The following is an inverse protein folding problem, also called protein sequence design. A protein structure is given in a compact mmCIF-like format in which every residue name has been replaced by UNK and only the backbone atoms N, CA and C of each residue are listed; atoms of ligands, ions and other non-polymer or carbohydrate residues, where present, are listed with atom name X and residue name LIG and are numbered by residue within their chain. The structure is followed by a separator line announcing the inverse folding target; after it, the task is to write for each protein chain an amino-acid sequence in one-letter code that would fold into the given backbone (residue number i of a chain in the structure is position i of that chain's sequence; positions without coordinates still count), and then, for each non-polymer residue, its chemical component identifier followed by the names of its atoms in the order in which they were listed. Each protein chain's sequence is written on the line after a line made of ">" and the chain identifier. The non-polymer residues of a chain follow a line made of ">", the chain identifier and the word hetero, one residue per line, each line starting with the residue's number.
data_IF_514615486733
#
_entry.id   IF_514615486733
#
_cell.length_a   1.000
_cell.length_b   1.000
_cell.length_c   1.000
_cell.angle_alpha   90.00
_cell.angle_beta   90.00
_cell.angle_gamma   90.00
#
_symmetry.space_group_name_H-M   'P 1'
#
loop_
_entity.id
_entity.type
_entity.pdbx_description
1 polymer ?
#
# COMPACT_ATOMS: atom_id res chain seq x y z
N UNK A 1 -15.47 23.34 -21.65
CA UNK A 1 -14.67 21.99 -22.26
C UNK A 1 -13.40 22.02 -21.61
N UNK A 2 -12.71 21.29 -21.13
CA UNK A 2 -11.36 21.04 -20.67
C UNK A 2 -10.35 20.89 -22.19
N UNK A 3 -9.46 21.81 -22.08
CA UNK A 3 -8.25 21.64 -23.06
C UNK A 3 -7.98 20.45 -23.09
N UNK A 4 -8.28 19.36 -24.25
CA UNK A 4 -7.43 18.26 -23.87
C UNK A 4 -6.11 17.93 -23.86
N UNK A 5 -5.48 17.19 -23.14
CA UNK A 5 -3.63 17.66 -22.56
C UNK A 5 -2.99 16.80 -23.35
N UNK A 6 -2.90 16.49 -24.98
CA UNK A 6 -2.32 16.47 -26.12
C UNK A 6 -1.77 17.70 -26.90
N UNK A 7 -2.93 18.93 -26.23
CA UNK A 7 -2.72 20.12 -26.89
C UNK A 7 -2.00 20.86 -25.78
N UNK A 8 -1.25 20.41 -25.03
CA UNK A 8 -0.38 21.10 -23.60
C UNK A 8 1.67 20.99 -24.65
N UNK A 9 2.07 22.16 -24.56
CA UNK A 9 3.42 21.85 -24.84
C UNK A 9 4.29 20.43 -24.13
N UNK A 10 5.15 20.01 -24.72
CA UNK A 10 6.07 18.98 -24.34
C UNK A 10 6.67 19.08 -22.91
N UNK A 11 6.80 20.36 -22.44
CA UNK A 11 7.44 20.47 -20.80
C UNK A 11 6.06 20.42 -20.01
N UNK A 12 4.76 20.64 -20.71
CA UNK A 12 3.49 21.13 -19.66
C UNK A 12 2.85 19.58 -19.46
N UNK A 13 3.32 18.78 -20.44
CA UNK A 13 3.06 17.05 -20.80
C UNK A 13 3.87 16.12 -19.41
N UNK A 14 4.73 16.78 -19.89
CA UNK A 14 5.99 15.58 -18.90
C UNK A 14 5.57 16.16 -17.08
N UNK A 15 5.19 17.16 -17.37
CA UNK A 15 5.18 17.72 -15.94
C UNK A 15 4.10 17.38 -15.73
N UNK A 16 2.72 17.27 -15.73
CA UNK A 16 1.54 16.74 -15.23
C UNK A 16 1.76 15.17 -15.02
N UNK A 17 2.67 14.81 -16.19
CA UNK A 17 2.63 13.31 -15.92
C UNK A 17 3.69 12.85 -14.65
N UNK A 18 4.80 13.32 -14.54
CA UNK A 18 5.41 13.39 -13.22
C UNK A 18 4.19 13.58 -11.98
N UNK A 19 3.05 14.79 -11.94
CA UNK A 19 2.73 14.90 -10.94
C UNK A 19 1.39 13.48 -10.77
N UNK A 20 0.96 13.22 -12.18
CA UNK A 20 -0.06 12.10 -12.02
C UNK A 20 0.84 10.62 -11.17
N UNK A 21 2.11 10.49 -11.76
CA UNK A 21 2.33 9.69 -10.90
C UNK A 21 3.11 9.53 -9.56
N UNK A 22 3.48 11.00 -9.17
CA UNK A 22 3.48 10.94 -8.13
C UNK A 22 2.40 11.14 -7.05
N UNK A 23 2.08 11.57 -7.35
CA UNK A 23 0.42 11.17 -6.65
C UNK A 23 0.26 9.89 -6.50
N UNK A 24 0.19 8.65 -7.87
CA UNK A 24 -0.02 7.30 -7.59
C UNK A 24 0.68 7.06 -6.46
N UNK A 25 2.19 7.69 -6.50
CA UNK A 25 2.99 6.77 -6.05
C UNK A 25 2.61 7.03 -4.58
N UNK A 26 2.34 8.24 -3.85
CA UNK A 26 2.30 8.80 -3.09
C UNK A 26 0.48 8.31 -1.96
N UNK A 27 0.11 7.49 -2.91
CA UNK A 27 -1.41 8.19 -2.11
C UNK A 27 -1.65 7.10 -1.42
N UNK A 28 -1.32 5.95 -1.66
CA UNK A 28 -1.17 4.56 -1.06
C UNK A 28 -0.63 4.88 0.35
N UNK A 29 1.14 5.07 0.07
CA UNK A 29 1.56 4.90 1.68
C UNK A 29 1.31 6.39 2.53
N UNK A 30 0.59 7.15 2.23
CA UNK A 30 -0.43 8.42 2.83
C UNK A 30 -1.07 8.16 3.84
N UNK A 31 -1.94 6.76 2.76
CA UNK A 31 -3.61 6.73 3.37
C UNK A 31 -2.94 5.42 4.41
N UNK A 32 -2.07 4.62 4.28
CA UNK A 32 -1.93 3.79 5.65
C UNK A 32 -0.84 4.18 6.33
N UNK A 33 -0.02 5.70 6.34
CA UNK A 33 0.88 6.23 7.39
C UNK A 33 0.04 7.22 8.18
N UNK A 34 -1.31 7.51 7.59
CA UNK A 34 -2.47 7.87 8.36
C UNK A 34 -3.56 7.14 9.60
N UNK A 35 -3.77 6.09 8.75
CA UNK A 35 -4.26 5.01 8.91
C UNK A 35 -3.61 3.77 10.23
N UNK A 36 -2.15 4.31 10.59
CA UNK A 36 -1.09 3.66 10.86
C UNK A 36 -1.49 2.55 12.14
N UNK A 37 -2.75 3.02 12.84
CA UNK A 37 -2.84 2.60 14.45
C UNK A 37 -3.93 1.24 13.61
N UNK A 38 -4.04 1.44 12.35
CA UNK A 38 -5.38 0.77 11.89
C UNK A 38 -4.89 -1.00 11.72
N UNK A 39 -3.40 -0.35 10.84
CA UNK A 39 -2.54 -1.30 10.08
C UNK A 39 -1.30 -1.84 10.82
N UNK A 40 -1.20 -1.31 12.01
CA UNK A 40 -0.33 -1.38 13.18
C UNK A 40 -0.72 -2.96 13.75
N UNK A 41 -0.46 -4.22 13.32
CA UNK A 41 -0.75 -5.23 14.21
C UNK A 41 -0.69 -5.01 15.19
N UNK A 42 -2.01 -5.32 16.08
CA UNK A 42 -1.32 -5.28 17.77
C UNK A 42 -0.93 -6.48 17.94
N UNK A 43 -0.10 -6.35 19.55
CA UNK A 43 1.26 -7.00 19.86
C UNK A 43 0.32 -8.59 19.96
N UNK A 44 -1.34 -8.48 19.73
CA UNK A 44 -1.82 -10.19 19.67
C UNK A 44 -2.31 -10.34 18.55
N UNK A 45 -2.45 -10.11 17.43
CA UNK A 45 -2.90 -10.33 16.24
C UNK A 45 -1.17 -10.82 15.82
N UNK A 46 0.09 -9.80 16.47
CA UNK A 46 1.18 -10.55 15.88
C UNK A 46 1.82 -11.96 16.41
N UNK A 47 1.17 -12.22 17.33
CA UNK A 47 1.27 -12.92 18.10
C UNK A 47 0.56 -14.54 17.65
N UNK A 48 -0.88 -13.73 17.41
CA UNK A 48 -1.64 -15.11 16.52
C UNK A 48 -1.09 -14.97 15.10
N UNK A 49 -0.75 -14.26 14.30
CA UNK A 49 -0.33 -14.57 12.78
C UNK A 49 1.29 -15.17 13.15
N UNK A 50 2.00 -15.56 14.06
CA UNK A 50 3.24 -16.28 14.12
C UNK A 50 2.55 -17.52 14.55
N UNK A 51 1.78 -18.38 15.34
CA UNK A 51 0.98 -19.21 15.88
C UNK A 51 0.26 -19.88 14.01
N UNK A 52 -0.25 -18.89 13.58
CA UNK A 52 -0.86 -19.62 12.50
C UNK A 52 -0.07 -19.51 11.29
N UNK A 53 1.16 -19.17 11.07
CA UNK A 53 2.23 -19.12 10.48
C UNK A 53 3.08 -20.40 10.57
N UNK A 54 3.19 -21.12 12.44
CA UNK A 54 3.81 -22.19 12.67
C UNK A 54 3.03 -23.33 12.65
N UNK A 55 1.54 -23.11 12.59
CA UNK A 55 0.39 -23.79 12.29
C UNK A 55 0.54 -24.32 10.58
N UNK A 56 0.66 -23.12 9.49
CA UNK A 56 0.98 -23.48 8.35
C UNK A 56 1.96 -24.35 7.97
N UNK A 57 3.22 -23.61 8.73
CA UNK A 57 4.63 -24.54 8.41
C UNK A 57 4.80 -25.98 8.82
N UNK A 58 4.16 -26.05 10.32
CA UNK A 58 4.60 -28.06 10.63
C UNK A 58 3.04 -27.95 11.03
N UNK A 59 2.06 -28.92 10.20
CA UNK A 59 1.15 -29.00 10.41
C UNK A 59 0.43 -30.32 11.04
N UNK A 60 1.72 -31.00 10.81
CA UNK A 60 2.22 -32.24 11.45
C UNK A 60 2.42 -32.12 13.12
N UNK A 61 2.20 -31.23 13.88
CA UNK A 61 3.06 -31.25 14.92
C UNK A 61 1.59 -30.39 15.89
N UNK A 62 0.91 -29.89 15.19
CA UNK A 62 -0.42 -29.43 16.26
C UNK A 62 -1.18 -31.05 17.23
N UNK A 63 -0.99 -32.01 16.77
CA UNK A 63 -1.47 -33.52 17.68
C UNK A 63 -1.07 -33.50 18.94
N UNK A 64 -1.01 -32.79 19.98
CA UNK A 64 -0.39 -33.39 21.24
C UNK A 64 -1.38 -32.70 22.24
#
# INVERSE_FOLDING_TARGET
>A
MSMPWYYLEKPTRMILLRCYYAICAFTYPVFVGLNWKTYAPTRAEVLAGRSLREEILNPLNVKK
#
